data_IF_859240619933
#
_entry.id   IF_859240619933
#
_cell.length_a   1.000
_cell.length_b   1.000
_cell.length_c   1.000
_cell.angle_alpha   90.00
_cell.angle_beta   90.00
_cell.angle_gamma   90.00
#
_symmetry.space_group_name_H-M   'P 1'
#
loop_
_entity.id
_entity.type
_entity.pdbx_description
1 polymer ?
#
# COMPACT_ATOMS: atom_id res chain seq x y z
N UNK A 1 -5.60 -16.97 4.86
CA UNK A 1 -5.20 -15.41 5.02
C UNK A 1 -6.00 -14.68 4.21
N UNK A 2 -5.75 -13.49 4.79
CA UNK A 2 -6.56 -12.48 3.37
C UNK A 2 -5.31 -11.99 2.95
N UNK A 3 -4.21 -11.83 3.58
CA UNK A 3 -3.20 -11.02 3.08
C UNK A 3 -1.68 -12.61 3.61
N UNK A 4 -1.12 -12.80 2.20
CA UNK A 4 -0.07 -13.40 2.13
C UNK A 4 1.19 -13.38 1.19
N UNK A 5 2.49 -13.49 2.01
CA UNK A 5 3.47 -12.63 1.41
C UNK A 5 4.53 -13.87 1.81
N UNK A 6 5.58 -15.07 0.56
CA UNK A 6 5.62 -15.97 0.23
C UNK A 6 7.09 -15.38 -0.29
N UNK A 7 8.34 -15.58 0.69
CA UNK A 7 9.57 -15.82 0.26
C UNK A 7 9.54 -14.49 -0.40
N UNK A 8 9.09 -13.44 -0.22
CA UNK A 8 9.60 -12.42 -0.92
C UNK A 8 11.26 -11.77 -0.71
N UNK A 9 11.77 -11.35 -1.88
CA UNK A 9 13.09 -10.67 -2.08
C UNK A 9 13.03 -9.76 -2.74
N UNK A 10 13.26 -8.21 -2.05
CA UNK A 10 13.52 -6.98 -2.92
C UNK A 10 14.84 -6.35 -2.47
N UNK A 11 15.76 -6.26 -3.49
CA UNK A 11 16.67 -5.71 -3.99
C UNK A 11 16.61 -3.94 -4.98
N UNK A 12 17.30 -3.20 -4.98
CA UNK A 12 17.90 -2.05 -6.11
C UNK A 12 18.74 -2.54 -6.78
N UNK A 13 20.07 -3.00 -6.02
CA UNK A 13 21.00 -3.39 -6.54
C UNK A 13 21.79 -5.30 -5.91
N UNK A 14 22.07 -5.69 -6.53
CA UNK A 14 22.05 -7.41 -6.47
C UNK A 14 23.17 -7.26 -4.88
N UNK A 15 24.01 -6.53 -4.60
CA UNK A 15 24.80 -6.49 -3.05
C UNK A 15 23.92 -5.87 -2.50
N UNK A 16 22.75 -5.25 -2.36
CA UNK A 16 22.29 -4.72 -0.83
C UNK A 16 20.64 -5.04 -1.22
N UNK A 17 20.92 -6.33 -0.64
CA UNK A 17 19.61 -6.82 0.08
C UNK A 17 18.75 -5.81 1.14
N UNK A 18 17.23 -5.42 0.42
CA UNK A 18 16.49 -4.81 1.43
C UNK A 18 15.63 -5.71 2.01
N UNK A 19 14.67 -6.53 1.74
CA UNK A 19 13.86 -7.73 1.54
C UNK A 19 14.62 -8.92 1.64
N UNK A 20 15.06 -9.91 2.50
CA UNK A 20 15.38 -10.54 2.34
C UNK A 20 14.51 -12.55 2.83
N UNK A 21 13.92 -12.69 1.52
CA UNK A 21 13.19 -13.92 1.54
C UNK A 21 11.92 -14.14 3.09
N UNK A 22 11.28 -12.92 2.77
CA UNK A 22 10.13 -12.05 3.96
C UNK A 22 8.85 -13.35 3.82
N UNK A 23 8.68 -13.80 4.82
CA UNK A 23 7.24 -14.19 4.80
C UNK A 23 6.30 -14.28 6.13
N UNK A 24 5.33 -14.02 5.49
CA UNK A 24 4.15 -13.01 6.17
C UNK A 24 2.76 -12.94 6.05
N UNK A 25 1.98 -13.06 6.66
CA UNK A 25 0.48 -13.61 6.51
C UNK A 25 -0.72 -12.35 7.93
N UNK A 26 -1.73 -12.13 7.46
CA UNK A 26 -2.32 -11.29 8.20
C UNK A 26 -3.41 -12.10 7.63
N UNK A 27 -4.65 -12.10 8.76
CA UNK A 27 -6.35 -12.34 8.57
C UNK A 27 -6.83 -11.13 8.50
N UNK A 28 -7.94 -11.29 8.06
CA UNK A 28 -8.91 -10.07 7.58
C UNK A 28 -9.27 -9.66 8.87
N UNK A 29 -9.54 -8.09 9.14
CA UNK A 29 -9.88 -7.07 10.04
C UNK A 29 -8.53 -7.13 11.21
N UNK A 30 -7.26 -7.56 10.58
CA UNK A 30 -6.16 -7.62 11.96
C UNK A 30 -5.19 -5.97 11.79
N UNK A 31 -5.05 -5.36 12.83
CA UNK A 31 -4.03 -4.08 12.47
C UNK A 31 -2.39 -4.24 12.79
N UNK A 32 -1.71 -4.18 12.10
CA UNK A 32 -0.30 -4.93 12.39
C UNK A 32 0.48 -3.88 12.41
N UNK A 33 1.38 -3.30 13.23
CA UNK A 33 2.48 -2.47 13.09
C UNK A 33 4.01 -3.34 12.53
N UNK A 34 4.92 -2.57 11.43
CA UNK A 34 6.07 -2.80 11.68
C UNK A 34 7.06 -1.54 12.60
N UNK A 35 7.79 -2.53 13.20
CA UNK A 35 8.63 -1.38 14.32
C UNK A 35 10.24 -1.67 13.58
N UNK A 36 10.91 -0.97 13.91
CA UNK A 36 12.67 -1.53 13.12
C UNK A 36 13.24 0.17 12.92
N UNK A 37 14.57 -0.07 13.03
CA UNK A 37 14.97 1.15 12.82
C UNK A 37 14.86 1.82 11.10
N UNK A 38 15.44 3.57 11.35
CA UNK A 38 15.31 3.51 9.61
C UNK A 38 16.45 3.24 8.41
N UNK A 39 15.79 2.58 7.53
CA UNK A 39 16.09 2.08 6.30
C UNK A 39 16.35 0.50 6.84
N UNK A 40 15.35 0.00 7.74
CA UNK A 40 15.27 -1.48 7.67
C UNK A 40 14.69 -2.33 6.31
N UNK A 41 14.07 -1.02 5.80
CA UNK A 41 12.78 -2.05 4.65
C UNK A 41 11.53 -1.54 4.82
N UNK A 42 10.77 -1.33 5.95
CA UNK A 42 9.66 -1.42 6.48
C UNK A 42 8.48 -0.33 4.89
N UNK A 43 9.28 1.11 4.44
CA UNK A 43 8.39 1.65 3.55
C UNK A 43 8.48 0.74 1.95
N UNK A 44 9.66 0.41 2.07
CA UNK A 44 9.74 -0.66 0.63
C UNK A 44 9.45 -1.91 0.81
N UNK A 45 8.74 -2.72 1.69
CA UNK A 45 7.87 -3.27 2.02
C UNK A 45 6.48 -2.92 2.09
N UNK A 46 5.82 -1.89 2.28
CA UNK A 46 4.47 -1.36 2.41
C UNK A 46 4.05 -1.02 0.78
N UNK A 47 5.63 -0.66 -0.02
CA UNK A 47 5.20 -0.24 -1.12
C UNK A 47 5.60 -1.64 -2.36
N UNK A 48 6.05 -2.31 -2.00
CA UNK A 48 6.08 -3.57 -2.75
C UNK A 48 4.15 -4.13 -2.45
N UNK A 49 3.59 -3.89 -1.22
CA UNK A 49 2.43 -5.02 -1.04
C UNK A 49 1.11 -3.69 -2.28
N UNK A 50 1.91 -2.31 -1.82
CA UNK A 50 0.90 -1.51 -2.96
C UNK A 50 1.05 -1.51 -4.21
N UNK A 51 2.26 -2.11 -4.75
CA UNK A 51 2.68 -2.06 -6.47
C UNK A 51 3.22 -0.88 -6.55
N UNK A 52 3.51 -0.18 -5.79
CA UNK A 52 4.27 1.06 -6.20
C UNK A 52 5.97 0.66 -6.00
N UNK A 53 6.16 -0.54 -5.62
CA UNK A 53 7.66 -1.18 -6.12
C UNK A 53 7.49 -3.07 -6.67
N UNK A 54 8.56 -3.26 -7.30
CA UNK A 54 8.15 -4.32 -7.71
C UNK A 54 9.36 -5.54 -7.22
N UNK A 55 8.55 -6.18 -6.37
CA UNK A 55 9.64 -7.46 -6.14
C UNK A 55 10.74 -8.53 -6.87
N UNK A 56 11.75 -8.57 -6.60
CA UNK A 56 12.60 -9.58 -7.74
C UNK A 56 12.47 -10.83 -7.29
N UNK A 57 11.89 -11.17 -6.24
CA UNK A 57 11.10 -13.03 -6.31
C UNK A 57 10.48 -12.88 -4.87
N UNK A 58 9.65 -14.11 -5.01
CA UNK A 58 8.33 -14.59 -4.30
C UNK A 58 7.26 -13.99 -5.04
N UNK A 59 6.32 -14.10 -4.23
CA UNK A 59 4.89 -13.86 -4.43
C UNK A 59 3.90 -12.74 -3.36
N UNK A 60 3.17 -12.27 -3.63
CA UNK A 60 1.97 -11.17 -2.71
C UNK A 60 1.16 -11.54 -3.31
N UNK A 61 0.03 -12.00 -2.23
CA UNK A 61 -1.52 -12.97 -2.70
C UNK A 61 -2.35 -12.12 -1.34
N UNK A 62 -3.88 -11.52 -2.30
CA UNK A 62 -4.80 -10.65 -1.63
C UNK A 62 -5.73 -11.31 -1.40
N UNK A 63 -6.46 -11.88 -0.67
CA UNK A 63 -7.83 -12.41 -0.91
C UNK A 63 -7.58 -13.51 -1.89
N UNK A 64 -6.86 -14.79 -1.80
CA UNK A 64 -6.89 -15.59 -2.77
C UNK A 64 -6.27 -14.94 -4.38
N UNK A 65 -6.17 -13.90 -4.09
CA UNK A 65 -5.98 -13.30 -5.75
C UNK A 65 -4.54 -12.87 -5.69
N UNK A 66 -3.69 -13.45 -6.68
CA UNK A 66 -2.22 -13.07 -6.79
C UNK A 66 -2.10 -11.74 -7.36
N UNK A 67 -1.21 -10.90 -6.58
CA UNK A 67 -0.70 -9.51 -6.91
C UNK A 67 0.25 -9.57 -7.58
N UNK A 68 1.42 -10.12 -6.99
CA UNK A 68 2.67 -10.17 -7.38
C UNK A 68 3.38 -11.68 -7.86
N UNK A 69 4.07 -11.90 -8.23
CA UNK A 69 4.64 -13.23 -8.88
C UNK A 69 5.74 -13.21 -9.81
N UNK A 70 6.40 -14.04 -10.80
CA UNK A 70 7.65 -13.71 -11.15
C UNK A 70 6.67 -13.66 -12.56
N UNK A 71 5.58 -14.25 -12.71
CA UNK A 71 4.94 -13.86 -13.70
C UNK A 71 3.57 -12.70 -13.75
N UNK A 72 3.57 -12.30 -12.53
CA UNK A 72 2.33 -11.89 -12.63
C UNK A 72 2.51 -10.21 -11.72
N UNK A 73 2.15 -8.62 -12.31
CA UNK A 73 2.59 -8.08 -11.61
C UNK A 73 0.65 -7.50 -11.47
N UNK A 74 0.24 -6.98 -10.72
CA UNK A 74 -1.67 -6.06 -10.76
C UNK A 74 -0.81 -5.22 -10.20
N UNK A 75 -1.12 -4.14 -11.17
CA UNK A 75 -0.86 -2.53 -10.87
C UNK A 75 -1.42 -1.75 -9.74
N UNK A 76 -0.94 -0.96 -8.97
CA UNK A 76 -1.70 -0.39 -8.14
C UNK A 76 -3.05 0.24 -8.08
N UNK A 77 -3.67 0.68 -8.93
CA UNK A 77 -4.94 1.32 -9.25
C UNK A 77 -5.85 -0.03 -9.50
N UNK A 78 -5.29 -1.27 -9.35
CA UNK A 78 -6.41 -2.37 -9.55
C UNK A 78 -6.00 -3.74 -8.58
N UNK A 79 -5.19 -2.88 -7.34
CA UNK A 79 -4.83 -4.28 -6.19
C UNK A 79 -5.84 -3.46 -4.70
N UNK A 80 -7.04 -2.86 -4.73
CA UNK A 80 -7.59 -2.42 -4.02
C UNK A 80 -6.99 -1.74 -2.67
N UNK A 81 -5.82 -1.16 -2.60
CA UNK A 81 -5.11 -0.60 -1.36
C UNK A 81 -5.45 0.25 -1.77
N UNK A 82 -5.32 1.15 -0.12
CA UNK A 82 -5.04 2.32 0.07
C UNK A 82 -3.76 2.57 0.70
N UNK A 83 -2.88 3.61 -0.06
CA UNK A 83 -1.66 3.50 0.97
C UNK A 83 -1.11 5.34 0.98
N UNK A 84 -1.19 5.27 2.39
CA UNK A 84 -0.79 6.75 3.04
C UNK A 84 0.50 7.07 2.72
N UNK A 85 1.03 8.21 1.99
CA UNK A 85 2.32 8.45 2.20
C UNK A 85 2.92 9.42 3.50
N UNK A 86 3.81 8.97 3.61
CA UNK A 86 4.78 9.75 4.72
C UNK A 86 4.49 11.40 4.38
N UNK A 87 4.77 11.81 3.41
CA UNK A 87 4.98 13.14 2.74
C UNK A 87 3.32 14.14 2.70
N UNK A 88 2.31 13.38 2.72
CA UNK A 88 1.13 14.10 2.52
C UNK A 88 0.89 14.49 1.21
N UNK A 89 1.36 13.56 -0.17
CA UNK A 89 0.91 14.31 -1.20
C UNK A 89 -0.37 15.19 -0.82
N UNK A 90 -0.26 15.98 -1.59
CA UNK A 90 -1.62 17.19 -2.10
C UNK A 90 -1.52 17.23 -3.87
N UNK A 91 -2.28 16.97 -4.39
CA UNK A 91 -2.27 17.60 -5.67
C UNK A 91 -2.48 19.30 -6.24
N UNK A 92 -1.46 20.00 -5.82
CA UNK A 92 -1.11 21.17 -5.96
C UNK A 92 -1.95 22.13 -6.70
N UNK A 93 -2.39 21.35 -8.28
CA UNK A 93 -3.99 21.89 -8.49
C UNK A 93 -4.79 21.74 -8.44
N UNK A 94 -5.20 21.27 -7.61
CA UNK A 94 -6.83 20.92 -6.79
C UNK A 94 -7.01 21.62 -5.50
N UNK A 95 -8.13 22.38 -5.48
CA UNK A 95 -8.31 23.04 -4.09
C UNK A 95 -8.33 21.74 -3.30
N UNK A 96 -8.58 22.12 -1.55
CA UNK A 96 -8.87 21.11 -0.81
C UNK A 96 -10.06 20.27 -0.68
N UNK A 97 -10.98 20.83 -1.45
CA UNK A 97 -11.89 19.80 -1.75
C UNK A 97 -12.10 18.83 -2.63
N UNK A 98 -11.64 18.84 -3.59
CA UNK A 98 -11.21 18.51 -4.88
C UNK A 98 -9.87 17.28 -4.81
N UNK A 99 -9.18 17.47 -4.03
CA UNK A 99 -7.83 16.56 -3.63
C UNK A 99 -8.80 15.65 -2.37
N UNK A 100 -9.76 15.87 -1.55
CA UNK A 100 -10.24 14.92 -0.64
C UNK A 100 -11.36 13.90 -1.33
N UNK A 101 -12.18 14.40 -2.86
CA UNK A 101 -12.73 13.66 -3.40
C UNK A 101 -12.14 13.42 -4.51
N UNK A 102 -11.16 13.20 -4.89
CA UNK A 102 -10.36 12.78 -6.01
C UNK A 102 -10.73 11.34 -6.01
N UNK A 103 -10.66 10.73 -7.51
CA UNK A 103 -11.23 9.76 -7.59
C UNK A 103 -12.02 8.66 -7.41
N UNK A 104 -13.01 9.55 -6.31
CA UNK A 104 -14.35 9.40 -5.73
C UNK A 104 -15.62 9.06 -6.46
N UNK A 105 -16.25 8.36 -6.35
CA UNK A 105 -17.62 8.18 -7.19
C UNK A 105 -18.36 9.31 -6.38
N UNK A 106 -19.31 9.91 -7.44
CA UNK A 106 -20.67 11.00 -6.74
C UNK A 106 -21.35 10.24 -5.65
N UNK A 107 -21.55 8.95 -5.75
CA UNK A 107 -22.32 7.94 -4.33
C UNK A 107 -21.81 8.29 -2.37
N UNK A 108 -20.67 8.81 -2.81
CA UNK A 108 -19.75 9.23 -1.79
C UNK A 108 -19.91 10.51 -0.91
N UNK A 109 -20.67 11.33 -1.12
CA UNK A 109 -20.59 13.07 -0.84
C UNK A 109 -21.37 12.59 0.46
N UNK A 110 -22.15 11.71 0.76
CA UNK A 110 -22.71 11.88 2.18
C UNK A 110 -21.64 11.30 3.62
N UNK A 111 -20.54 10.47 2.87
CA UNK A 111 -19.39 10.60 3.67
C UNK A 111 -18.24 11.88 3.91
N UNK A 112 -18.42 12.66 2.97
CA UNK A 112 -17.34 14.13 2.81
C UNK A 112 -17.70 14.76 4.04
N UNK A 113 -19.07 15.11 4.21
CA UNK A 113 -19.20 15.39 5.65
C UNK A 113 -18.93 15.63 7.05
N UNK A 114 -19.29 13.61 7.11
CA UNK A 114 -18.38 13.32 8.07
C UNK A 114 -17.53 12.93 8.59
N UNK A 115 -16.38 13.13 7.51
CA UNK A 115 -14.91 12.99 7.30
C UNK A 115 -14.33 13.99 7.77
N UNK A 116 -14.82 15.58 6.76
CA UNK A 116 -14.48 16.64 7.49
C UNK A 116 -14.59 17.01 9.09
N UNK A 117 -16.08 16.48 9.14
CA UNK A 117 -16.44 17.09 11.07
C UNK A 117 -14.76 15.70 11.38
N UNK A 118 -14.52 14.53 11.44
CA UNK A 118 -13.93 14.10 11.95
C UNK A 118 -12.91 14.90 12.00
N UNK A 119 -12.13 15.10 10.75
CA UNK A 119 -11.12 16.01 10.95
C UNK A 119 -10.70 17.70 11.19
N UNK A 120 -11.76 17.84 11.66
CA UNK A 120 -11.48 19.75 11.85
C UNK A 120 -11.57 20.63 11.11
N UNK A 121 -12.07 19.82 9.63
CA UNK A 121 -11.98 21.13 8.40
C UNK A 121 -13.52 21.22 8.11
N UNK A 122 -14.18 21.47 8.81
CA UNK A 122 -15.42 22.10 8.56
C UNK A 122 -15.62 23.97 8.39
#
# INVERSE_FOLDING_TARGET
MYLEVNNLVKYYKKENLIIKKLNFSVKKGEIISFLGESGSGKTTFLKCLAGLETINSGSVRLNGRILNDKNHFVIPQKRNIGFVFQDYPLFPHLNLKDNILFNLNTTHFEKLDYVLSLSGLN
#
